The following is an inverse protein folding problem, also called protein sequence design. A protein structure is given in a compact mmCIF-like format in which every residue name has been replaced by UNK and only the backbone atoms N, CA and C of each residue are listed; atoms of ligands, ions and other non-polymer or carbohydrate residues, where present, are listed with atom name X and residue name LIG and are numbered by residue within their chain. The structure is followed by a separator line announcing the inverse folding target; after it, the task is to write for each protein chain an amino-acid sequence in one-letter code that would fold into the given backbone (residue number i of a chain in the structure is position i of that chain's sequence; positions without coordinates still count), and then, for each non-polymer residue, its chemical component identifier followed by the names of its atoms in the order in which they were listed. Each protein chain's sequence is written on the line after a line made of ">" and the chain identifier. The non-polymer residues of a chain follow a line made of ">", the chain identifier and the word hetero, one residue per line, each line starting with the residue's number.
data_IF_380213903012
#
_entry.id   IF_380213903012
#
_cell.length_a   1.000
_cell.length_b   1.000
_cell.length_c   1.000
_cell.angle_alpha   90.00
_cell.angle_beta   90.00
_cell.angle_gamma   90.00
#
_symmetry.space_group_name_H-M   'P 1'
#
loop_
_entity.id
_entity.type
_entity.pdbx_description
1 polymer ?
#
# COMPACT_ATOMS: atom_id res chain seq x y z
N UNK A 1 2.62 14.72 18.90
CA UNK A 1 3.05 13.75 17.35
C UNK A 1 1.96 12.44 17.92
N UNK A 2 1.79 12.07 17.25
CA UNK A 2 0.56 10.90 17.12
C UNK A 2 1.30 9.80 17.03
N UNK A 3 0.65 8.55 17.69
CA UNK A 3 1.46 7.32 18.24
C UNK A 3 1.70 6.49 17.04
N UNK A 4 1.18 6.88 15.77
CA UNK A 4 1.79 6.24 14.48
C UNK A 4 2.95 6.53 14.52
N UNK A 5 3.14 7.89 13.73
CA UNK A 5 4.49 8.89 14.09
C UNK A 5 5.24 8.45 14.70
N UNK A 6 4.98 8.26 15.63
CA UNK A 6 6.23 8.13 17.06
C UNK A 6 6.73 6.65 16.81
N UNK A 7 5.69 5.77 16.87
CA UNK A 7 6.34 3.97 16.38
C UNK A 7 7.13 4.44 15.00
N UNK A 8 6.80 4.87 13.81
CA UNK A 8 7.69 4.82 12.70
C UNK A 8 9.18 5.70 12.75
N UNK A 9 9.27 6.71 13.54
CA UNK A 9 10.64 7.03 14.17
C UNK A 9 11.25 6.38 14.70
N UNK A 10 10.83 5.53 15.43
CA UNK A 10 11.38 4.63 16.54
C UNK A 10 11.81 2.73 15.71
N UNK A 11 10.88 3.14 14.62
CA UNK A 11 11.23 1.52 14.01
C UNK A 11 12.34 2.04 12.15
N UNK A 12 12.04 3.10 12.30
CA UNK A 12 12.88 3.64 10.85
C UNK A 12 13.72 4.55 10.94
N UNK A 13 14.26 5.26 12.42
CA UNK A 13 14.70 6.16 12.62
C UNK A 13 14.11 7.82 12.14
N UNK A 14 15.07 8.29 11.36
CA UNK A 14 14.40 9.96 11.44
C UNK A 14 13.22 9.66 10.01
N UNK A 15 14.20 8.90 8.80
CA UNK A 15 12.76 8.92 7.35
C UNK A 15 11.70 8.44 8.13
N UNK A 16 11.20 7.26 9.72
CA UNK A 16 9.78 7.00 9.41
C UNK A 16 8.97 7.90 9.16
N UNK A 17 8.74 8.95 9.57
CA UNK A 17 7.45 9.71 9.05
C UNK A 17 7.15 9.80 7.69
N UNK A 18 8.35 10.15 7.03
CA UNK A 18 8.35 10.10 5.45
C UNK A 18 7.93 8.69 4.95
N UNK A 19 8.18 7.08 5.40
CA UNK A 19 8.38 6.17 4.81
C UNK A 19 6.39 6.17 5.15
N UNK A 20 6.10 6.50 6.13
CA UNK A 20 4.55 6.50 6.49
C UNK A 20 3.76 6.87 5.99
N UNK A 21 3.86 8.10 5.39
CA UNK A 21 3.46 9.33 4.11
C UNK A 21 3.61 8.49 3.22
N UNK A 22 4.49 8.31 2.97
CA UNK A 22 4.84 7.59 1.22
C UNK A 22 3.98 5.99 0.85
N UNK A 23 3.71 5.30 2.09
CA UNK A 23 3.51 3.89 1.93
C UNK A 23 1.88 3.94 1.16
N UNK A 24 1.09 5.39 1.84
CA UNK A 24 -0.19 5.07 1.41
C UNK A 24 -0.52 5.73 -0.10
N UNK A 25 0.77 6.82 -0.70
CA UNK A 25 0.64 7.18 -2.16
C UNK A 25 0.94 6.03 -2.81
N UNK A 26 2.45 5.33 -2.86
CA UNK A 26 2.87 4.85 -3.58
C UNK A 26 1.75 3.56 -3.86
N UNK A 27 0.94 3.26 -2.54
CA UNK A 27 0.24 2.38 -2.94
C UNK A 27 -0.89 2.35 -3.45
N UNK A 28 -1.60 4.01 -3.52
CA UNK A 28 -2.87 4.23 -4.29
C UNK A 28 -2.42 4.75 -5.52
N UNK A 29 -1.61 4.84 -6.03
CA UNK A 29 -0.83 5.87 -7.07
C UNK A 29 -0.77 4.28 -8.13
N UNK A 30 -0.19 3.11 -7.32
CA UNK A 30 0.10 1.59 -7.98
C UNK A 30 -1.73 1.21 -8.53
N UNK A 31 -1.96 1.81 -7.55
CA UNK A 31 -3.67 1.33 -7.94
C UNK A 31 -4.32 1.86 -8.73
N UNK A 32 -4.34 2.59 -9.29
CA UNK A 32 -4.45 3.40 -10.30
C UNK A 32 -4.56 3.64 -11.30
N UNK A 33 -2.37 3.28 -11.65
CA UNK A 33 -1.90 2.74 -12.43
C UNK A 33 -1.79 1.15 -12.92
N UNK A 34 -2.61 0.56 -12.14
CA UNK A 34 -2.71 -1.02 -12.46
C UNK A 34 -4.00 -1.06 -13.30
N UNK A 35 -5.05 -0.31 -12.78
CA UNK A 35 -6.46 0.00 -13.30
C UNK A 35 -6.48 0.66 -14.57
N UNK A 36 -6.00 1.36 -14.35
CA UNK A 36 -5.75 2.30 -16.01
C UNK A 36 -5.20 0.99 -16.88
N UNK A 37 -3.79 0.26 -16.65
CA UNK A 37 -3.63 -0.54 -17.28
C UNK A 37 -4.63 -1.65 -17.77
N UNK A 38 -5.51 -2.11 -16.76
CA UNK A 38 -6.15 -3.38 -16.88
C UNK A 38 -7.44 -2.22 -18.14
N UNK A 39 -7.74 -0.78 -17.67
CA UNK A 39 -8.99 -0.75 -18.67
C UNK A 39 -8.27 -0.70 -20.27
N UNK A 40 -7.43 0.15 -20.46
CA UNK A 40 -6.44 -0.27 -21.57
C UNK A 40 -6.56 -1.14 -22.38
N UNK A 41 -5.69 -2.60 -21.73
CA UNK A 41 -5.83 -3.71 -22.06
C UNK A 41 -6.84 -4.46 -22.61
N UNK A 42 -8.60 -4.12 -22.59
CA UNK A 42 -9.14 -4.58 -23.41
C UNK A 42 -9.87 -5.77 -23.04
N UNK A 43 -8.39 -6.29 -22.04
CA UNK A 43 -8.59 -7.76 -21.69
C UNK A 43 -9.80 -8.45 -20.25
N UNK A 44 -10.82 -9.50 -20.44
CA UNK A 44 -11.87 -9.77 -19.61
C UNK A 44 -11.04 -10.46 -18.92
N UNK A 45 -9.97 -10.98 -18.58
CA UNK A 45 -9.36 -11.51 -17.66
C UNK A 45 -8.37 -10.23 -16.70
N UNK A 46 -8.44 -10.84 -15.45
CA UNK A 46 -8.38 -9.41 -14.21
C UNK A 46 -6.50 -9.51 -14.09
N UNK A 47 -6.15 -10.01 -15.39
CA UNK A 47 -4.25 -10.82 -15.15
C UNK A 47 -3.85 -9.29 -15.40
N UNK A 48 -3.77 -8.55 -15.73
CA UNK A 48 -3.17 -7.23 -16.23
C UNK A 48 -3.37 -6.50 -14.80
N UNK A 49 -4.48 -6.38 -14.28
CA UNK A 49 -4.44 -6.21 -12.82
C UNK A 49 -3.90 -6.62 -11.69
N UNK A 50 -3.49 -8.12 -12.23
CA UNK A 50 -2.77 -9.17 -10.74
C UNK A 50 -1.17 -8.98 -11.10
N UNK A 51 -0.72 -7.75 -12.08
CA UNK A 51 0.69 -7.44 -12.01
C UNK A 51 0.88 -6.45 -11.04
N UNK A 52 -0.08 -5.70 -10.18
CA UNK A 52 -0.16 -5.08 -9.32
C UNK A 52 1.07 -5.40 -8.01
N UNK A 53 1.17 -6.52 -7.93
CA UNK A 53 2.27 -7.23 -6.93
C UNK A 53 3.37 -6.73 -7.31
N UNK A 54 4.38 -6.86 -8.97
CA UNK A 54 4.91 -6.49 -8.96
C UNK A 54 5.25 -5.13 -9.09
N UNK A 55 4.78 -4.43 -9.88
CA UNK A 55 4.41 -2.72 -9.85
C UNK A 55 4.57 -2.36 -8.49
N UNK A 56 4.26 -2.51 -7.35
CA UNK A 56 4.28 -2.32 -6.05
C UNK A 56 5.34 -2.48 -5.19
N UNK A 57 6.48 -3.62 -5.38
CA UNK A 57 7.78 -3.57 -5.10
C UNK A 57 8.30 -3.01 -5.98
N UNK A 58 8.74 -2.63 -6.96
CA UNK A 58 9.44 -1.93 -7.90
C UNK A 58 9.38 -0.51 -7.48
N UNK A 59 7.49 -0.09 -6.98
CA UNK A 59 7.81 1.65 -6.73
C UNK A 59 8.60 1.59 -5.03
N UNK A 60 8.44 0.89 -4.22
CA UNK A 60 8.97 0.62 -2.81
C UNK A 60 10.70 0.15 -2.94
N UNK A 61 10.96 -0.29 -4.22
CA UNK A 61 12.59 -0.46 -4.61
C UNK A 61 12.83 0.89 -4.86
N UNK A 62 12.48 1.71 -5.36
CA UNK A 62 13.02 3.10 -6.49
C UNK A 62 12.36 4.22 -5.36
N UNK A 63 11.61 4.01 -4.26
CA UNK A 63 11.29 5.23 -3.52
C UNK A 63 12.23 5.21 -1.59
N UNK A 64 11.89 3.65 -1.18
CA UNK A 64 13.00 3.58 0.16
C UNK A 64 14.15 2.75 -0.75
N UNK A 65 14.62 2.38 -1.25
CA UNK A 65 16.15 1.90 -1.92
C UNK A 65 16.83 3.13 -1.76
N UNK A 66 16.51 4.45 -2.04
CA UNK A 66 16.96 5.45 -2.34
C UNK A 66 17.12 6.20 -1.14
N UNK A 67 16.60 6.34 -0.26
CA UNK A 67 16.57 6.88 0.97
C UNK A 67 18.08 6.49 1.36
N UNK A 68 18.63 8.11 1.94
CA UNK A 68 20.08 7.39 2.28
C UNK A 68 20.57 6.82 3.87
N UNK A 69 21.16 5.60 3.50
CA UNK A 69 21.59 4.59 4.61
C UNK A 69 20.35 4.05 4.19
N UNK A 70 19.71 3.42 3.43
CA UNK A 70 18.72 2.44 3.12
C UNK A 70 19.77 1.26 2.29
N UNK A 71 19.36 0.19 2.89
CA UNK A 71 19.82 -1.00 1.83
C UNK A 71 19.13 -1.85 1.38
N UNK A 72 19.29 -2.34 0.11
CA UNK A 72 18.67 -3.21 -1.07
C UNK A 72 18.84 -4.72 -0.44
N UNK A 73 18.09 -5.72 -0.26
CA UNK A 73 18.11 -7.37 -0.06
C UNK A 73 17.54 -7.81 -1.32
N UNK A 74 17.87 -9.34 -1.74
CA UNK A 74 17.00 -9.89 -2.49
C UNK A 74 16.56 -11.02 -1.68
N UNK A 75 15.50 -11.41 -1.21
CA UNK A 75 15.09 -12.46 -0.27
C UNK A 75 15.33 -13.71 -1.11
N UNK A 76 16.08 -15.00 -0.88
CA UNK A 76 15.63 -15.98 -1.73
C UNK A 76 16.04 -16.23 -2.85
N UNK A 77 16.83 -15.20 -3.22
CA UNK A 77 16.82 -15.11 -5.12
C UNK A 77 16.00 -15.03 -5.79
N UNK A 78 14.88 -13.89 -5.33
CA UNK A 78 13.87 -13.24 -5.47
C UNK A 78 14.15 -12.04 -7.11
N UNK A 79 13.66 -12.39 -8.31
CA UNK A 79 13.15 -11.42 -8.96
C UNK A 79 13.38 -9.79 -8.85
N UNK A 80 13.12 -9.35 -7.67
CA UNK A 80 13.10 -8.33 -7.01
C UNK A 80 14.02 -7.95 -5.43
N UNK A 81 14.18 -6.71 -5.23
CA UNK A 81 14.97 -6.16 -4.08
C UNK A 81 13.68 -5.45 -2.91
N UNK A 82 13.94 -5.98 -1.70
CA UNK A 82 13.30 -4.99 -0.83
C UNK A 82 13.88 -4.35 -0.42
N UNK A 83 13.55 -2.81 0.50
CA UNK A 83 13.78 -2.13 1.26
C UNK A 83 14.20 -2.26 2.65
N UNK A 84 15.47 -2.21 3.43
CA UNK A 84 16.03 -2.19 4.56
C UNK A 84 16.23 -0.92 4.81
N UNK A 85 15.37 -0.22 6.02
CA UNK A 85 15.69 0.77 6.92
C UNK A 85 16.33 0.76 7.90
N UNK A 86 17.04 1.44 8.59
CA UNK A 86 17.31 1.13 10.27
C UNK A 86 17.61 -0.24 10.31
N UNK A 87 17.75 -1.20 9.50
CA UNK A 87 17.83 -2.65 9.87
C UNK A 87 16.67 -3.18 9.83
N UNK A 88 15.55 -2.74 9.35
CA UNK A 88 14.37 -3.08 9.49
C UNK A 88 14.03 -3.37 8.11
N UNK A 89 13.33 -4.27 7.48
CA UNK A 89 13.03 -4.54 6.14
C UNK A 89 11.87 -4.14 6.20
N UNK A 90 11.21 -3.77 4.89
CA UNK A 90 10.01 -3.31 4.82
C UNK A 90 9.20 -4.35 3.54
N UNK A 91 8.13 -4.53 3.60
CA UNK A 91 7.75 -5.76 2.35
C UNK A 91 6.04 -5.61 2.57
N UNK A 92 5.82 -4.90 0.62
CA UNK A 92 4.52 -4.85 0.20
C UNK A 92 4.24 -6.22 -0.29
N UNK A 93 2.66 -6.14 0.99
CA UNK A 93 1.92 -8.08 0.08
C UNK A 93 0.73 -7.62 -0.38
N UNK A 94 0.20 -7.92 -1.25
CA UNK A 94 -1.06 -7.93 -1.85
C UNK A 94 -1.44 -9.36 -1.44
N UNK A 95 -2.36 -9.05 0.06
CA UNK A 95 -2.45 -10.73 0.42
C UNK A 95 -3.79 -11.15 -0.64
N UNK A 96 -5.07 -10.17 -0.61
CA UNK A 96 -6.04 -10.48 -0.63
C UNK A 96 -6.40 -9.37 -2.13
N UNK A 97 -7.97 -10.27 -2.57
CA UNK A 97 -8.66 -9.63 -3.62
C UNK A 97 -9.96 -9.08 -3.46
N UNK A 98 -10.19 -9.05 -1.99
CA UNK A 98 -11.77 -8.63 -2.04
C UNK A 98 -11.46 -8.30 -0.22
N UNK A 99 -12.67 -7.56 -0.08
CA UNK A 99 -12.75 -7.44 1.30
C UNK A 99 -12.91 -8.26 2.58
N UNK A 100 -13.14 -9.25 2.26
CA UNK A 100 -13.67 -10.24 3.44
C UNK A 100 -12.90 -11.51 3.61
N UNK A 101 -11.66 -11.56 3.24
CA UNK A 101 -10.51 -11.92 3.37
C UNK A 101 -9.73 -11.52 4.45
N UNK A 102 -9.29 -12.13 5.31
CA UNK A 102 -8.49 -11.73 6.72
C UNK A 102 -6.82 -11.98 6.32
N UNK A 103 -6.05 -11.15 6.93
CA UNK A 103 -4.82 -11.28 6.34
C UNK A 103 -4.24 -12.79 7.24
N UNK A 104 -5.03 -12.82 8.43
CA UNK A 104 -4.58 -14.05 9.53
C UNK A 104 -5.17 -16.06 8.68
N UNK A 105 -6.20 -15.36 8.10
CA UNK A 105 -6.37 -16.91 6.95
C UNK A 105 -5.78 -16.92 6.28
N UNK A 106 -4.69 -15.81 5.38
CA UNK A 106 -3.65 -16.12 4.23
C UNK A 106 -2.39 -16.37 4.52
N UNK A 107 -2.17 -17.70 3.92
CA UNK A 107 -0.34 -17.90 4.18
C UNK A 107 0.31 -16.73 3.10
N UNK A 108 1.24 -16.67 3.93
CA UNK A 108 2.51 -16.02 3.79
C UNK A 108 3.70 -16.47 2.75
N UNK A 109 4.07 -17.89 3.96
CA UNK A 109 5.27 -18.36 3.36
C UNK A 109 4.61 -19.74 2.41
N UNK A 110 4.32 -18.57 1.04
CA UNK A 110 4.25 -19.82 -0.49
C UNK A 110 5.39 -19.55 -0.93
N UNK A 111 5.77 -19.26 -0.77
CA UNK A 111 8.03 -19.02 -1.34
C UNK A 111 8.82 -18.99 -0.70
N UNK A 112 10.16 -19.32 -1.26
CA UNK A 112 11.44 -19.14 -0.52
C UNK A 112 11.37 -17.65 -0.17
N UNK A 113 11.05 -16.88 -1.30
CA UNK A 113 11.45 -15.41 -1.11
C UNK A 113 10.63 -14.74 0.14
N UNK A 114 9.46 -15.34 0.13
CA UNK A 114 8.59 -14.98 1.75
C UNK A 114 9.14 -15.18 2.43
N UNK A 115 9.51 -17.01 2.87
CA UNK A 115 10.37 -17.42 3.89
C UNK A 115 11.03 -16.37 4.43
N UNK A 116 12.15 -16.14 3.33
CA UNK A 116 13.50 -15.43 3.11
C UNK A 116 13.54 -13.72 3.79
N UNK A 117 12.32 -12.92 3.41
CA UNK A 117 11.82 -11.78 3.87
C UNK A 117 11.68 -11.69 5.10
N UNK A 118 11.00 -12.49 5.36
CA UNK A 118 10.25 -12.56 7.14
C UNK A 118 11.45 -13.01 8.11
N UNK A 119 12.66 -13.62 7.52
CA UNK A 119 13.43 -14.15 8.21
C UNK A 119 15.24 -13.25 8.01
N UNK A 120 14.91 -12.15 7.23
CA UNK A 120 16.06 -11.08 6.75
C UNK A 120 16.73 -11.18 8.08
N UNK A 121 17.95 -11.67 8.58
CA UNK A 121 18.69 -10.96 9.03
C UNK A 121 19.49 -9.61 8.58
N UNK A 122 19.96 -9.05 9.14
CA UNK A 122 20.68 -7.81 8.71
C UNK A 122 22.10 -8.18 8.63
N UNK A 123 22.17 -7.94 7.26
CA UNK A 123 23.57 -8.37 6.61
C UNK A 123 24.78 -7.09 6.65
N UNK A 124 25.77 -7.96 8.08
CA UNK A 124 26.44 -6.83 9.04
C UNK A 124 26.86 -5.26 8.04
N UNK A 125 26.64 -4.30 8.46
CA UNK A 125 26.37 -3.12 8.38
C UNK A 125 28.31 -3.08 7.86
N UNK A 126 28.71 -2.99 6.78
CA UNK A 126 30.19 -3.02 6.25
C UNK A 126 30.47 -1.97 5.06
N UNK A 127 29.01 -1.93 4.32
CA UNK A 127 29.12 -1.04 3.02
C UNK A 127 28.99 0.55 2.67
N UNK A 128 28.31 1.21 3.34
CA UNK A 128 27.60 2.34 3.36
C UNK A 128 27.47 3.08 4.79
N UNK A 129 28.74 2.91 5.81
CA UNK A 129 29.07 3.40 6.48
C UNK A 129 30.22 5.00 6.41
N UNK A 130 30.58 4.85 4.88
CA UNK A 130 31.27 6.31 4.90
C UNK A 130 31.03 6.83 4.01
N UNK A 131 29.69 7.35 3.84
CA UNK A 131 29.64 8.72 3.51
C UNK A 131 28.52 9.80 4.06
N UNK A 132 28.78 10.29 4.92
CA UNK A 132 28.44 12.20 5.03
C UNK A 132 27.46 12.27 5.92
N UNK A 133 27.74 13.05 7.37
CA UNK A 133 27.45 13.62 8.01
C UNK A 133 26.61 15.25 6.97
N UNK A 134 25.51 15.12 6.81
CA UNK A 134 24.30 15.94 6.07
C UNK A 134 22.96 16.15 6.97
N UNK A 135 23.47 17.24 7.89
CA UNK A 135 21.97 18.24 8.58
C UNK A 135 21.06 17.94 7.52
N UNK A 136 20.04 17.92 7.25
CA UNK A 136 18.69 18.23 6.88
C UNK A 136 17.46 18.30 7.47
N UNK A 137 16.35 19.06 7.16
CA UNK A 137 15.69 19.95 8.27
C UNK A 137 14.35 19.33 9.08
N UNK A 138 13.92 20.07 9.71
CA UNK A 138 12.63 20.01 10.27
C UNK A 138 12.51 18.29 11.72
N UNK A 139 13.46 18.12 12.05
CA UNK A 139 13.38 17.14 13.24
C UNK A 139 13.30 18.40 14.58
N UNK A 140 12.49 18.21 15.53
CA UNK A 140 12.25 18.85 17.08
C UNK A 140 13.39 17.91 17.79
N UNK A 141 14.11 18.82 18.99
CA UNK A 141 14.99 18.32 19.92
C UNK A 141 14.65 17.10 20.42
N UNK A 142 13.17 17.12 20.46
CA UNK A 142 12.75 15.82 21.01
C UNK A 142 13.24 14.89 20.39
N UNK A 143 12.88 14.74 18.88
CA UNK A 143 13.02 13.74 18.11
C UNK A 143 14.17 13.25 17.67
N UNK A 144 15.19 14.29 17.62
CA UNK A 144 16.90 13.81 17.67
C UNK A 144 16.99 12.97 18.94
N UNK A 145 16.71 13.45 20.06
CA UNK A 145 17.12 12.50 21.17
C UNK A 145 16.72 11.05 21.08
N UNK A 146 15.74 10.57 20.58
CA UNK A 146 15.12 9.74 20.35
C UNK A 146 15.95 8.77 18.74
N UNK A 147 16.17 8.84 17.70
CA UNK A 147 16.63 8.95 17.41
C UNK A 147 18.54 8.92 17.66
N UNK A 148 19.01 9.60 18.37
CA UNK A 148 19.97 9.25 18.98
C UNK A 148 20.36 8.22 19.80
N UNK A 149 19.21 7.82 20.88
CA UNK A 149 18.98 7.06 21.99
C UNK A 149 19.18 5.37 21.01
N UNK A 150 18.12 5.26 20.02
CA UNK A 150 17.68 4.39 18.94
C UNK A 150 19.33 3.83 18.75
N UNK A 151 19.87 5.15 17.75
CA UNK A 151 21.09 4.44 16.98
C UNK A 151 22.08 3.83 17.90
N UNK A 152 22.19 4.45 19.24
CA UNK A 152 23.25 3.79 20.38
C UNK A 152 22.70 2.37 20.53
N UNK A 153 21.60 2.00 20.30
CA UNK A 153 21.05 0.80 20.96
C UNK A 153 21.13 -0.56 19.64
N UNK A 154 20.76 0.11 18.46
CA UNK A 154 21.40 -0.59 17.51
C UNK A 154 22.34 -1.15 16.78
N UNK A 155 23.09 -0.51 17.28
CA UNK A 155 25.03 -0.34 17.11
C UNK A 155 25.04 -1.75 18.32
N UNK A 156 24.59 -2.44 19.15
CA UNK A 156 24.76 -3.68 19.64
C UNK A 156 24.95 -4.94 18.37
N UNK A 157 26.38 -5.67 18.32
CA UNK A 157 25.90 -7.41 17.56
C UNK A 157 24.86 -7.89 17.89
N UNK A 158 24.80 -8.08 18.87
CA UNK A 158 23.70 -8.80 19.81
C UNK A 158 22.06 -8.44 18.88
N UNK A 159 21.68 -7.61 18.69
CA UNK A 159 20.20 -7.09 18.18
C UNK A 159 20.12 -8.02 16.71
N UNK A 160 20.15 -9.29 16.50
CA UNK A 160 20.33 -10.29 15.38
C UNK A 160 18.74 -10.58 14.95
N UNK A 161 17.55 -9.94 15.72
CA UNK A 161 16.40 -9.99 15.52
C UNK A 161 16.09 -9.56 14.17
N UNK A 162 15.68 -10.19 12.92
CA UNK A 162 14.79 -10.19 11.53
C UNK A 162 13.94 -9.16 11.90
N UNK A 163 13.84 -7.88 12.10
CA UNK A 163 12.59 -7.15 12.11
C UNK A 163 11.83 -7.09 10.37
N UNK A 164 10.61 -7.43 10.27
CA UNK A 164 9.84 -7.07 9.34
C UNK A 164 8.73 -6.01 9.09
N UNK A 165 8.85 -5.09 8.76
CA UNK A 165 7.47 -4.18 8.71
C UNK A 165 6.82 -4.83 7.36
N UNK A 166 5.44 -5.39 7.79
CA UNK A 166 4.37 -6.11 6.45
C UNK A 166 3.50 -4.57 5.96
N UNK A 167 3.78 -4.41 4.89
CA UNK A 167 2.51 -3.65 4.41
C UNK A 167 1.29 -4.53 3.98
N UNK A 168 0.51 -4.84 4.19
CA UNK A 168 -0.29 -5.75 3.97
C UNK A 168 -1.74 -4.66 3.10
N UNK A 169 -1.87 -5.44 1.72
CA UNK A 169 -2.68 -4.63 1.33
C UNK A 169 -4.06 -5.59 0.79
N UNK A 170 -5.12 -4.86 0.52
CA UNK A 170 -6.16 -5.97 -0.05
C UNK A 170 -6.58 -5.18 -1.11
N UNK A 171 -6.68 -5.85 -2.27
CA UNK A 171 -7.16 -4.65 -3.82
C UNK A 171 -7.55 -5.24 -5.03
N UNK A 172 -8.39 -4.85 -5.81
CA UNK A 172 -8.99 -5.59 -6.84
C UNK A 172 -9.22 -4.57 -7.97
N UNK A 173 -9.66 -5.03 -9.62
CA UNK A 173 -10.06 -4.12 -10.13
C UNK A 173 -11.43 -3.29 -9.76
N UNK A 174 -12.06 -4.10 -8.40
CA UNK A 174 -13.70 -3.19 -7.99
C UNK A 174 -13.20 -2.09 -6.71
N UNK A 175 -11.24 -2.18 -5.99
CA UNK A 175 -11.33 -1.00 -5.48
C UNK A 175 -9.77 -1.38 -4.71
N UNK A 176 -9.19 -0.75 -3.84
CA UNK A 176 -8.25 -0.76 -2.47
C UNK A 176 -9.40 -0.94 -1.25
N UNK A 177 -9.33 -2.08 -0.72
CA UNK A 177 -9.95 -2.22 0.18
C UNK A 177 -9.36 -2.04 1.65
N UNK A 178 -8.29 -2.35 1.38
CA UNK A 178 -7.42 -2.22 3.39
C UNK A 178 -5.93 -1.79 2.83
N UNK A 179 -5.43 -1.31 3.52
CA UNK A 179 -3.74 -1.22 3.32
C UNK A 179 -3.47 -0.34 5.06
N UNK A 180 -2.60 -1.73 5.73
CA UNK A 180 -2.29 -1.94 6.70
C UNK A 180 -0.94 -1.63 6.70
N UNK A 181 -0.52 -1.04 7.86
CA UNK A 181 1.15 -1.48 8.41
C UNK A 181 1.00 -1.84 9.81
N UNK A 182 2.28 -2.61 9.80
CA UNK A 182 2.92 -2.92 11.30
C UNK A 182 4.22 -3.83 11.22
N UNK A 183 4.63 -4.12 12.67
CA UNK A 183 5.36 -5.05 12.59
C UNK A 183 5.09 -6.56 12.45
N UNK A 184 5.89 -7.88 11.91
CA UNK A 184 5.38 -8.70 11.78
C UNK A 184 6.31 -10.04 12.30
N UNK A 185 5.70 -10.91 12.94
CA UNK A 185 6.50 -12.48 12.68
C UNK A 185 5.82 -13.59 11.75
N UNK A 186 6.45 -14.39 11.62
CA UNK A 186 6.66 -15.38 10.60
C UNK A 186 6.06 -16.83 11.26
N UNK A 187 5.11 -17.36 11.70
CA UNK A 187 4.88 -18.25 12.19
C UNK A 187 5.17 -20.12 11.63
N UNK A 188 5.16 -21.13 12.30
CA UNK A 188 6.15 -22.00 12.02
C UNK A 188 5.16 -22.70 10.86
N UNK A 189 3.76 -22.45 10.36
CA UNK A 189 2.60 -22.74 10.11
C UNK A 189 2.54 -22.21 8.39
N UNK A 190 3.73 -20.92 8.22
CA UNK A 190 3.53 -20.25 7.23
C UNK A 190 2.88 -18.67 7.03
N UNK A 191 2.01 -18.53 8.39
CA UNK A 191 1.30 -17.40 8.05
C UNK A 191 1.93 -16.41 8.70
N UNK A 192 1.54 -15.14 8.63
CA UNK A 192 2.09 -13.75 9.45
C UNK A 192 1.65 -13.42 10.53
N UNK A 193 2.04 -13.23 11.43
CA UNK A 193 1.39 -12.59 13.11
C UNK A 193 1.79 -10.98 12.94
N UNK A 194 0.81 -9.96 13.61
CA UNK A 194 1.00 -8.83 13.84
C UNK A 194 1.63 -9.21 15.51
N UNK A 195 3.09 -8.15 15.70
CA UNK A 195 3.49 -8.17 16.97
C UNK A 195 3.38 -7.69 18.08
N UNK A 196 2.23 -6.39 17.25
CA UNK A 196 1.27 -5.03 17.97
C UNK A 196 0.28 -4.79 17.57
N UNK A 197 -0.43 -3.91 17.40
CA UNK A 197 -2.00 -3.15 16.81
C UNK A 197 -1.32 -2.81 14.99
N UNK A 198 -1.81 -3.05 13.87
CA UNK A 198 -1.29 -2.48 13.02
C UNK A 198 -2.30 -1.27 12.98
N UNK A 199 -1.23 -0.42 12.21
CA UNK A 199 -1.71 1.09 11.86
C UNK A 199 -2.20 1.11 10.08
N UNK A 200 -3.93 1.32 9.84
CA UNK A 200 -4.46 1.49 8.56
C UNK A 200 -4.10 3.31 8.18
N UNK A 201 -2.89 2.70 6.87
CA UNK A 201 -2.90 4.26 6.13
C UNK A 201 -4.22 4.44 5.12
N UNK A 202 -5.05 4.20 5.10
CA UNK A 202 -6.34 4.28 4.60
C UNK A 202 -7.03 5.43 5.20
N UNK A 203 -7.12 6.66 4.53
CA UNK A 203 -8.00 7.33 5.46
C UNK A 203 -9.22 6.90 5.09
N UNK A 204 -10.32 6.06 5.57
CA UNK A 204 -11.49 6.08 5.25
C UNK A 204 -12.34 6.90 6.16
N UNK A 205 -12.93 7.56 5.14
CA UNK A 205 -13.54 8.50 5.73
C UNK A 205 -14.95 7.78 6.43
N UNK A 206 -15.35 7.68 7.46
CA UNK A 206 -16.34 6.35 8.09
C UNK A 206 -17.66 6.80 6.89
N UNK A 207 -17.74 6.21 6.14
CA UNK A 207 -19.22 5.98 6.16
C UNK A 207 -20.73 6.40 6.47
N UNK A 208 -20.56 7.79 6.87
CA UNK A 208 -22.06 8.19 7.57
C UNK A 208 -23.29 7.44 7.05
N UNK A 209 -24.28 6.89 7.71
CA UNK A 209 -24.88 5.85 7.18
C UNK A 209 -25.71 7.61 5.86
N UNK A 210 -25.79 7.14 4.98
CA UNK A 210 -26.56 8.03 4.33
C UNK A 210 -27.88 8.00 4.39
N UNK A 211 -28.36 8.81 4.95
CA UNK A 211 -30.37 9.38 5.44
C UNK A 211 -31.08 8.33 4.71
N UNK A 212 -31.41 7.16 4.39
CA UNK A 212 -32.85 7.04 3.19
C UNK A 212 -33.59 7.67 3.69
N UNK A 213 -33.80 8.82 4.19
CA UNK A 213 -34.66 9.86 4.50
C UNK A 213 -35.38 10.49 3.35
N UNK A 214 -36.21 9.86 2.06
CA UNK A 214 -35.92 10.71 1.25
C UNK A 214 -36.57 12.34 1.02
N UNK A 215 -35.52 12.63 0.76
CA UNK A 215 -35.67 13.92 0.44
C UNK A 215 -36.13 14.87 -0.70
N UNK A 216 -36.85 13.85 -1.01
CA UNK A 216 -38.38 14.33 -2.13
C UNK A 216 -38.89 12.92 -2.81
N UNK A 217 -40.18 13.33 -2.67
CA UNK A 217 -41.08 12.22 -3.24
C UNK A 217 -40.94 12.51 -5.03
N UNK A 218 -41.33 11.17 -5.81
CA UNK A 218 -41.51 10.85 -6.99
C UNK A 218 -42.28 11.65 -7.24
N UNK A 219 -43.28 12.06 -6.69
CA UNK A 219 -44.78 12.68 -7.21
C UNK A 219 -44.46 14.08 -6.96
N UNK A 220 -42.76 14.39 -6.81
CA UNK A 220 -42.60 16.34 -6.50
C UNK A 220 -41.92 17.31 -7.57
N UNK A 221 -41.83 16.29 -8.71
CA UNK A 221 -40.93 16.75 -9.96
C UNK A 221 -42.45 17.23 -10.74
N UNK A 222 -41.95 19.04 -11.58
CA UNK A 222 -43.07 19.00 -12.41
C UNK A 222 -42.59 18.07 -13.51
N UNK A 223 -43.58 17.60 -14.09
CA UNK A 223 -43.35 16.85 -15.37
C UNK A 223 -42.78 17.13 -16.48
N UNK A 224 -41.95 16.42 -17.40
CA UNK A 224 -41.07 16.90 -18.31
C UNK A 224 -41.48 16.62 -19.52
N UNK A 225 -41.69 17.96 -20.15
CA UNK A 225 -42.47 18.28 -21.16
C UNK A 225 -42.74 17.16 -22.19
N UNK A 226 -44.06 17.23 -22.68
CA UNK A 226 -43.71 16.15 -24.06
C UNK A 226 -42.85 16.57 -24.94
N UNK A 227 -42.28 15.36 -25.50
CA UNK A 227 -41.58 15.79 -26.64
C UNK A 227 -41.96 16.07 -28.32
N UNK A 228 -41.96 17.14 -28.42
CA UNK A 228 -43.03 17.64 -29.84
C UNK A 228 -43.15 16.47 -30.88
N UNK A 229 -44.40 16.20 -30.62
CA UNK A 229 -45.13 14.60 -32.22
C UNK A 229 -44.15 14.84 -33.04
N UNK A 230 -43.50 14.45 -33.53
CA UNK A 230 -43.07 14.69 -35.09
C UNK A 230 -44.38 14.30 -35.51
N UNK A 231 -45.11 15.40 -36.59
CA UNK A 231 -46.26 15.03 -37.39
C UNK A 231 -45.67 14.11 -38.62
N UNK A 232 -46.28 13.06 -38.71
CA UNK A 232 -46.16 12.27 -39.74
C UNK A 232 -47.24 12.64 -40.94
N UNK A 233 -46.65 13.64 -41.70
CA UNK A 233 -47.75 13.69 -42.52
C UNK A 233 -47.46 13.29 -43.98
N UNK A 234 -48.56 12.28 -43.74
CA UNK A 234 -48.65 11.40 -45.46
C UNK A 234 -49.08 12.23 -46.54
N UNK A 235 -48.68 12.44 -47.25
CA UNK A 235 -48.87 12.23 -48.68
C UNK A 235 -49.21 11.12 -49.86
N UNK A 236 -50.16 10.54 -49.52
CA UNK A 236 -50.20 9.65 -50.90
C UNK A 236 -51.31 9.90 -51.70
N UNK A 237 -50.25 9.92 -52.85
CA UNK A 237 -51.57 9.70 -54.43
C UNK A 237 -50.57 9.32 -55.03
N UNK A 238 -50.59 8.09 -55.91
CA UNK A 238 -51.40 7.67 -57.41
C UNK A 238 -51.05 8.65 -58.37
N UNK A 239 -50.52 8.65 -59.37
CA UNK A 239 -50.62 6.96 -60.05
C UNK A 239 -50.06 7.23 -61.27
N UNK A 240 -49.96 5.81 -62.50
CA UNK A 240 -49.91 6.12 -63.87
C UNK A 240 -48.82 6.21 -64.08
N UNK A 241 -47.83 4.87 -65.21
CA UNK A 241 -47.60 4.38 -66.44
C UNK A 241 -46.38 4.04 -66.84
#
# INVERSE_FOLDING_TARGET
>A
MDAGRRWALETFGQYGPLIREQIAKLVLDEHESSLDAQEASGHRSRSVYGEYWRGILEKFEEFFGNLPGAAMTRPGGAPYKIPVVNGVALYPWRYAKSRETELANTPFATSSARTEAANLRPTGVQEALLSLDLPDPQLTEEEQLLVDGFTAYTGDPLVSSSRMVLVAISSSVNGLFSVQWGEVQLTADGYVEWIGDPESLLELQPTLPVSTSPTRTFTSGEPPKRFPDTDVDGEASTDER
#
